data_IF_408475124849
#
_entry.id   IF_408475124849
#
_cell.length_a   1.000
_cell.length_b   1.000
_cell.length_c   1.000
_cell.angle_alpha   90.00
_cell.angle_beta   90.00
_cell.angle_gamma   90.00
#
_symmetry.space_group_name_H-M   'P 1'
#
loop_
_entity.id
_entity.type
_entity.pdbx_description
1 polymer ?
#
# COMPACT_ATOMS: atom_id res chain seq x y z
N UNK A 1 3.52 -24.55 -38.60
CA UNK A 1 3.77 -23.85 -37.58
C UNK A 1 3.70 -25.13 -36.49
N UNK A 2 5.11 -25.28 -35.83
CA UNK A 2 5.16 -26.56 -35.05
C UNK A 2 4.92 -26.05 -33.40
N UNK A 3 3.78 -26.55 -32.96
CA UNK A 3 3.62 -26.28 -31.31
C UNK A 3 4.52 -27.28 -30.49
N UNK A 4 5.66 -27.05 -29.94
CA UNK A 4 6.32 -27.44 -29.01
C UNK A 4 5.65 -28.66 -28.17
N UNK A 5 6.31 -29.44 -27.65
CA UNK A 5 5.86 -30.07 -26.54
C UNK A 5 5.68 -29.38 -25.30
N UNK A 6 4.34 -29.76 -24.38
CA UNK A 6 4.43 -29.35 -23.41
C UNK A 6 4.93 -30.24 -22.10
N UNK A 7 5.83 -30.40 -21.44
CA UNK A 7 6.14 -30.76 -20.75
C UNK A 7 5.75 -30.80 -19.14
N UNK A 8 4.12 -31.65 -19.18
CA UNK A 8 3.88 -32.09 -17.82
C UNK A 8 4.50 -32.97 -17.20
N UNK A 9 4.94 -32.34 -16.07
CA UNK A 9 5.39 -33.52 -15.07
C UNK A 9 4.76 -35.09 -14.49
N UNK A 10 3.62 -35.45 -15.55
CA UNK A 10 2.49 -36.59 -14.92
C UNK A 10 3.12 -37.83 -15.04
N UNK A 11 4.63 -38.20 -15.36
CA UNK A 11 4.76 -39.44 -15.53
C UNK A 11 5.82 -39.77 -14.19
N UNK A 12 6.06 -39.32 -13.37
CA UNK A 12 6.82 -39.20 -12.14
C UNK A 12 5.83 -40.27 -11.34
N UNK A 13 6.53 -41.06 -10.44
CA UNK A 13 6.09 -42.43 -9.24
C UNK A 13 5.58 -41.40 -8.40
N UNK A 14 4.31 -41.68 -7.47
CA UNK A 14 3.49 -40.83 -6.76
C UNK A 14 4.63 -40.72 -5.72
N UNK A 15 5.92 -41.08 -5.13
CA UNK A 15 6.78 -41.17 -3.50
C UNK A 15 7.95 -39.74 -4.30
N UNK A 16 8.20 -39.73 -5.94
CA UNK A 16 8.95 -39.09 -6.51
C UNK A 16 8.53 -37.82 -6.33
N UNK A 17 7.25 -37.52 -6.55
CA UNK A 17 6.38 -36.58 -6.38
C UNK A 17 6.17 -36.18 -5.58
N UNK A 18 6.44 -36.83 -3.91
CA UNK A 18 6.35 -36.29 -2.59
C UNK A 18 8.08 -35.50 -2.38
N UNK A 19 8.52 -36.45 -3.05
CA UNK A 19 9.99 -35.48 -3.03
C UNK A 19 10.32 -34.51 -3.55
N UNK A 20 9.45 -34.19 -4.55
CA UNK A 20 10.26 -32.86 -5.64
C UNK A 20 9.63 -31.87 -5.05
N UNK A 21 8.19 -32.15 -4.20
CA UNK A 21 7.76 -31.53 -3.99
C UNK A 21 8.02 -30.80 -2.18
N UNK A 22 8.96 -31.78 -1.83
CA UNK A 22 9.42 -31.10 -0.85
C UNK A 22 10.90 -30.32 -0.81
N UNK A 23 11.49 -30.86 -1.94
CA UNK A 23 12.68 -29.57 -2.36
C UNK A 23 12.47 -28.68 -3.04
N UNK A 24 11.26 -28.40 -3.70
CA UNK A 24 10.77 -27.62 -4.06
C UNK A 24 10.62 -26.35 -2.97
N UNK A 25 9.53 -26.78 -1.85
CA UNK A 25 9.07 -26.13 -0.94
C UNK A 25 10.34 -25.96 0.12
N UNK A 26 11.56 -26.55 -0.30
CA UNK A 26 12.58 -26.12 1.00
C UNK A 26 13.74 -25.17 0.13
N UNK A 27 13.49 -25.15 -1.37
CA UNK A 27 14.19 -24.12 -2.59
C UNK A 27 13.93 -22.87 -2.51
N UNK A 28 12.28 -22.91 -2.28
CA UNK A 28 11.65 -21.96 -1.83
C UNK A 28 11.50 -21.57 -1.09
N UNK A 29 11.90 -21.65 0.37
CA UNK A 29 12.25 -21.46 1.21
C UNK A 29 13.67 -20.95 1.50
N UNK A 30 13.91 -21.33 1.24
CA UNK A 30 15.66 -20.92 1.26
C UNK A 30 15.96 -19.52 0.32
N UNK A 31 15.44 -19.56 -0.75
CA UNK A 31 15.30 -18.80 -1.43
C UNK A 31 14.21 -17.45 -1.14
N UNK A 32 13.91 -17.83 -0.08
CA UNK A 32 12.93 -16.49 0.34
C UNK A 32 13.54 -16.20 1.67
N UNK A 33 14.74 -17.13 2.37
CA UNK A 33 15.55 -16.63 3.71
C UNK A 33 16.53 -15.88 2.88
N UNK A 34 16.93 -16.18 1.61
CA UNK A 34 17.57 -15.00 0.87
C UNK A 34 16.92 -13.71 0.53
N UNK A 35 16.21 -13.84 0.18
CA UNK A 35 15.28 -12.55 -0.03
C UNK A 35 14.79 -11.56 1.01
N UNK A 36 14.58 -12.21 2.09
CA UNK A 36 14.18 -11.42 3.32
C UNK A 36 15.73 -10.86 4.03
N UNK A 37 16.75 -11.47 4.07
CA UNK A 37 18.13 -10.96 4.11
C UNK A 37 18.48 -10.03 2.85
N UNK A 38 17.81 -10.19 1.71
CA UNK A 38 17.95 -9.09 0.77
C UNK A 38 17.35 -8.24 1.07
N UNK A 39 16.06 -8.12 1.52
CA UNK A 39 14.85 -7.15 1.78
C UNK A 39 15.52 -6.13 3.01
N UNK A 40 16.14 -6.98 3.73
CA UNK A 40 16.90 -6.83 5.26
C UNK A 40 18.07 -5.93 4.83
N UNK A 41 19.19 -6.15 3.73
CA UNK A 41 20.16 -5.45 3.30
C UNK A 41 19.99 -4.36 2.57
N UNK A 42 18.88 -4.54 1.53
CA UNK A 42 18.48 -3.08 0.26
C UNK A 42 17.59 -2.04 1.00
N UNK A 43 16.63 -2.21 1.91
CA UNK A 43 16.03 -1.95 2.87
C UNK A 43 14.64 -0.95 2.13
N UNK A 44 14.71 -0.41 2.81
CA UNK A 44 12.97 0.95 2.58
C UNK A 44 14.01 2.06 1.13
N UNK A 45 14.92 2.07 0.95
CA UNK A 45 15.73 2.97 -0.03
C UNK A 45 15.68 2.26 -1.32
N UNK A 46 15.52 0.60 -1.75
CA UNK A 46 15.32 0.06 -2.57
C UNK A 46 14.10 0.36 -3.00
N UNK A 47 12.91 -0.37 -2.21
CA UNK A 47 11.67 0.33 -2.58
C UNK A 47 11.49 1.59 -3.06
N UNK A 48 11.99 2.24 -2.52
CA UNK A 48 11.30 3.59 -2.65
C UNK A 48 11.68 4.60 -4.02
N UNK A 49 13.12 3.68 -4.39
CA UNK A 49 14.01 4.09 -5.67
C UNK A 49 13.18 3.62 -6.62
N UNK A 50 12.66 2.63 -7.11
CA UNK A 50 12.09 1.28 -7.57
C UNK A 50 10.07 1.80 -7.73
N UNK A 51 9.83 2.56 -7.06
CA UNK A 51 8.47 3.14 -6.86
C UNK A 51 8.76 4.64 -7.66
N UNK A 52 9.86 5.13 -7.03
CA UNK A 52 9.98 6.68 -7.24
C UNK A 52 9.98 6.77 -9.03
N UNK A 53 10.73 6.14 -9.40
CA UNK A 53 11.40 5.25 -10.84
C UNK A 53 9.91 4.96 -11.57
N UNK A 54 9.13 4.85 -10.83
CA UNK A 54 7.74 4.13 -12.24
C UNK A 54 7.58 5.41 -13.04
N UNK A 55 7.79 5.08 -14.35
CA UNK A 55 7.38 5.82 -15.67
C UNK A 55 5.72 6.12 -15.84
N UNK A 56 4.92 7.18 -16.02
CA UNK A 56 3.44 7.71 -15.84
C UNK A 56 3.18 7.03 -16.69
N UNK A 57 3.41 5.99 -17.73
CA UNK A 57 2.38 4.58 -18.41
C UNK A 57 2.52 3.53 -17.53
N UNK A 58 3.12 3.30 -16.53
CA UNK A 58 2.76 2.24 -15.23
C UNK A 58 2.06 2.61 -14.79
N UNK A 59 2.06 4.34 -14.10
CA UNK A 59 1.37 4.87 -12.94
C UNK A 59 0.00 4.83 -13.43
N UNK A 60 -0.31 5.48 -15.11
CA UNK A 60 -1.84 5.78 -15.81
C UNK A 60 -2.25 3.94 -16.03
N UNK A 61 -1.27 3.04 -15.96
CA UNK A 61 -1.79 1.61 -15.77
C UNK A 61 -3.06 1.06 -14.81
N UNK A 62 -2.19 1.63 -13.78
CA UNK A 62 -2.71 1.54 -12.67
C UNK A 62 -4.03 2.28 -12.23
N UNK A 63 -4.38 3.58 -13.02
CA UNK A 63 -5.40 4.73 -12.94
C UNK A 63 -7.25 3.61 -12.66
N UNK A 64 -7.25 1.99 -13.11
CA UNK A 64 -8.18 1.22 -13.02
C UNK A 64 -8.76 0.65 -11.65
N UNK A 65 -9.00 1.62 -10.78
CA UNK A 65 -9.28 0.74 -9.26
C UNK A 65 -10.50 1.54 -8.36
N UNK A 66 -11.13 2.65 -9.11
CA UNK A 66 -11.70 3.65 -8.40
C UNK A 66 -12.80 2.62 -7.77
N UNK A 67 -13.34 1.51 -8.30
CA UNK A 67 -14.61 0.65 -7.83
C UNK A 67 -14.09 -0.22 -7.33
N UNK A 68 -12.30 -0.43 -6.64
CA UNK A 68 -12.58 -1.63 -6.34
C UNK A 68 -12.69 -1.91 -4.90
N UNK A 69 -13.58 -3.01 -4.36
CA UNK A 69 -14.48 -3.34 -3.67
C UNK A 69 -13.70 -2.90 -2.07
N UNK A 70 -12.33 -3.10 -1.76
CA UNK A 70 -12.09 -2.71 -0.48
C UNK A 70 -12.26 -1.26 -0.32
N UNK A 71 -12.16 -0.06 -1.22
CA UNK A 71 -12.57 1.31 -1.10
C UNK A 71 -13.97 1.55 -0.62
N UNK A 72 -14.92 0.70 -0.63
CA UNK A 72 -16.17 1.08 -0.38
C UNK A 72 -16.32 0.67 1.25
N UNK A 73 -15.40 -0.02 1.68
CA UNK A 73 -14.72 -0.72 3.50
C UNK A 73 -14.22 0.39 3.51
N UNK A 74 -12.97 0.63 3.49
CA UNK A 74 -12.30 1.82 3.54
C UNK A 74 -13.62 3.36 3.64
N UNK A 75 -14.04 3.55 3.11
CA UNK A 75 -15.17 4.79 3.31
C UNK A 75 -16.30 4.63 4.14
N UNK A 76 -16.70 2.89 4.88
CA UNK A 76 -17.59 2.74 5.82
C UNK A 76 -17.16 2.94 6.72
N UNK A 77 -15.81 2.54 7.13
CA UNK A 77 -14.98 2.51 8.55
C UNK A 77 -14.42 4.34 8.65
N UNK A 78 -14.33 5.23 7.37
CA UNK A 78 -14.05 6.26 7.50
C UNK A 78 -15.53 7.21 8.24
N UNK A 79 -16.45 6.39 8.25
CA UNK A 79 -17.75 6.95 8.51
C UNK A 79 -18.19 6.82 10.02
N UNK A 80 -17.52 6.01 10.53
CA UNK A 80 -17.98 5.17 11.91
C UNK A 80 -16.37 6.81 12.57
N UNK A 81 -15.72 7.21 12.03
CA UNK A 81 -15.07 8.57 12.54
C UNK A 81 -15.78 9.64 12.62
N UNK A 82 -17.14 9.92 12.02
CA UNK A 82 -17.55 11.17 11.79
C UNK A 82 -18.06 11.83 13.01
N UNK A 83 -18.12 13.24 13.03
CA UNK A 83 -17.57 14.09 12.38
C UNK A 83 -16.14 13.95 12.49
N UNK A 84 -14.98 14.47 11.32
CA UNK A 84 -13.84 14.14 10.74
C UNK A 84 -13.68 15.51 10.18
N UNK A 85 -12.15 16.46 10.10
CA UNK A 85 -12.11 17.41 9.43
C UNK A 85 -10.59 17.54 8.18
N UNK A 86 -9.88 16.88 8.45
CA UNK A 86 -8.70 16.44 7.85
C UNK A 86 -8.17 15.09 7.85
N UNK A 87 -7.48 14.67 6.74
CA UNK A 87 -7.06 13.04 6.35
C UNK A 87 -5.82 13.31 5.74
N UNK A 88 -5.28 12.13 6.23
CA UNK A 88 -3.68 11.87 5.39
C UNK A 88 -3.48 10.87 5.21
N UNK A 89 -3.36 10.50 3.99
CA UNK A 89 -2.91 9.29 3.09
C UNK A 89 -1.50 8.85 3.10
N UNK A 90 -1.05 8.07 3.76
CA UNK A 90 1.15 8.04 3.27
C UNK A 90 1.20 6.96 2.47
N UNK A 91 1.50 7.17 0.81
CA UNK A 91 1.69 5.96 -0.08
C UNK A 91 0.41 6.30 -0.72
N UNK A 92 -0.22 7.65 -0.88
CA UNK A 92 -1.48 7.89 -1.88
C UNK A 92 -1.59 7.41 -3.26
N UNK A 93 -0.33 7.35 -3.59
CA UNK A 93 -0.32 7.10 -5.07
C UNK A 93 -1.08 8.61 -6.35
N UNK A 94 -1.81 8.38 -6.85
CA UNK A 94 -2.66 9.23 -7.35
C UNK A 94 -3.88 10.09 -6.73
N UNK A 95 -3.77 9.29 -5.06
CA UNK A 95 -5.33 9.63 -4.36
C UNK A 95 -6.37 9.12 -4.97
N UNK A 96 -6.99 7.67 -5.39
CA UNK A 96 -7.93 7.41 -5.56
C UNK A 96 -9.11 7.43 -4.53
N UNK A 97 -8.37 7.01 -3.51
CA UNK A 97 -9.02 7.15 -2.00
C UNK A 97 -9.03 8.25 -1.53
N UNK A 98 -8.11 9.20 -0.92
CA UNK A 98 -8.32 10.95 -1.02
C UNK A 98 -9.88 11.17 -1.85
N UNK A 99 -9.84 11.05 -3.27
CA UNK A 99 -10.79 11.50 -4.21
C UNK A 99 -12.48 11.06 -3.51
N UNK A 100 -12.18 9.73 -3.51
CA UNK A 100 -13.84 9.43 -3.08
C UNK A 100 -14.24 9.54 -1.97
N UNK A 101 -12.82 9.89 -0.87
CA UNK A 101 -13.26 10.57 0.87
C UNK A 101 -13.26 11.70 0.39
N UNK A 102 -13.50 12.41 -0.35
CA UNK A 102 -13.17 14.54 -0.54
C UNK A 102 -15.12 13.82 -1.10
N UNK A 103 -15.24 13.24 -2.10
CA UNK A 103 -17.15 13.18 -2.69
C UNK A 103 -17.84 12.62 -1.37
N UNK A 104 -17.75 11.78 -0.52
CA UNK A 104 -17.80 11.08 0.42
C UNK A 104 -18.59 11.79 1.89
N UNK A 105 -17.30 12.88 1.70
CA UNK A 105 -17.82 13.69 3.05
C UNK A 105 -17.26 14.94 2.84
N UNK A 106 -18.52 15.76 2.07
CA UNK A 106 -17.88 16.71 1.13
C UNK A 106 -17.16 18.12 2.96
N UNK A 107 -16.15 18.95 2.49
CA UNK A 107 -15.61 19.98 3.06
C UNK A 107 -14.47 19.50 4.00
N UNK A 108 -14.06 18.09 4.20
CA UNK A 108 -13.05 17.54 4.28
C UNK A 108 -11.53 18.09 3.50
N UNK A 109 -10.72 18.17 4.35
CA UNK A 109 -9.30 18.41 4.31
C UNK A 109 -8.51 17.24 3.75
N UNK A 110 -8.16 16.77 2.54
CA UNK A 110 -7.60 15.60 2.08
C UNK A 110 -6.46 15.85 1.81
N UNK A 111 -4.98 15.29 2.41
CA UNK A 111 -3.70 15.20 1.86
C UNK A 111 -3.25 14.03 1.56
N UNK A 112 -2.33 13.76 0.28
CA UNK A 112 -1.50 12.86 0.46
C UNK A 112 -0.23 12.60 -0.07
N UNK A 113 0.62 11.76 0.85
CA UNK A 113 2.11 11.77 0.30
C UNK A 113 2.53 10.83 -0.68
N UNK A 114 3.36 10.52 -1.24
CA UNK A 114 3.81 9.71 -2.26
C UNK A 114 5.26 9.87 -2.79
N UNK A 115 5.80 9.07 -2.89
CA UNK A 115 7.28 8.58 -3.14
C UNK A 115 7.63 8.88 -5.35
N UNK A 116 6.55 8.71 -5.69
CA UNK A 116 6.57 8.78 -6.99
C UNK A 116 6.01 10.41 -7.94
N UNK A 117 6.58 11.29 -8.55
CA UNK A 117 6.60 12.38 -9.02
C UNK A 117 5.38 12.53 -10.17
N UNK A 118 5.34 11.42 -10.54
CA UNK A 118 4.68 11.32 -11.78
C UNK A 118 2.87 10.68 -11.22
N UNK A 119 2.93 10.03 -10.53
CA UNK A 119 1.76 9.80 -9.49
C UNK A 119 1.08 11.35 -8.82
N UNK A 120 1.91 11.54 -8.07
CA UNK A 120 1.86 13.41 -7.39
C UNK A 120 0.85 13.96 -8.30
N UNK A 121 1.78 14.72 -9.44
CA UNK A 121 1.54 15.16 -10.78
C UNK A 121 0.08 15.12 -11.19
N UNK A 122 -0.20 13.94 -11.54
CA UNK A 122 -1.10 13.32 -12.41
C UNK A 122 -2.43 13.20 -11.62
N UNK A 123 -1.94 12.95 -10.16
CA UNK A 123 -3.40 12.84 -9.31
C UNK A 123 -4.27 13.59 -8.92
N UNK A 124 -3.01 15.27 -8.79
CA UNK A 124 -3.05 16.77 -8.59
C UNK A 124 -4.08 17.40 -10.00
N UNK A 125 -3.70 16.84 -11.37
CA UNK A 125 -4.64 16.93 -12.68
C UNK A 125 -6.01 16.24 -12.10
N UNK A 126 -5.80 15.33 -12.03
CA UNK A 126 -7.26 14.42 -11.92
C UNK A 126 -8.49 14.84 -10.85
N UNK A 127 -7.55 15.70 -9.96
CA UNK A 127 -8.49 16.48 -8.34
C UNK A 127 -8.84 17.67 -8.94
N UNK A 128 -8.16 18.35 -9.93
CA UNK A 128 -8.38 19.56 -10.49
C UNK A 128 -9.53 19.60 -11.21
N UNK A 129 -9.66 18.79 -12.16
CA UNK A 129 -10.69 17.81 -12.81
C UNK A 129 -11.81 17.75 -12.60
N UNK A 130 -11.81 17.11 -11.22
CA UNK A 130 -12.76 16.43 -10.60
C UNK A 130 -13.23 17.65 -9.75
N UNK A 131 -12.87 18.88 -9.84
CA UNK A 131 -13.23 20.27 -8.81
C UNK A 131 -12.73 19.47 -7.56
N UNK A 132 -11.81 19.04 -7.12
CA UNK A 132 -11.75 18.55 -5.61
C UNK A 132 -11.17 18.78 -5.30
N UNK A 133 -11.08 20.88 -4.92
CA UNK A 133 -10.33 21.75 -4.12
C UNK A 133 -9.70 21.48 -2.69
N UNK A 134 -10.51 20.52 -1.93
CA UNK A 134 -9.68 19.93 -0.80
C UNK A 134 -8.99 18.82 -0.70
N UNK A 135 -8.66 18.66 -1.73
CA UNK A 135 -7.63 17.59 -1.83
C UNK A 135 -6.26 18.25 -2.37
N UNK A 136 -5.37 17.33 -1.89
CA UNK A 136 -3.87 17.91 -2.33
C UNK A 136 -2.96 16.39 -2.13
N UNK A 137 -1.98 16.17 -3.29
CA UNK A 137 -1.49 15.09 -3.04
C UNK A 137 0.19 16.23 -3.42
N UNK A 138 1.25 15.63 -2.53
CA UNK A 138 2.63 15.87 -2.62
C UNK A 138 3.67 14.85 -2.55
N UNK A 139 4.86 15.76 -2.60
CA UNK A 139 6.18 14.45 -2.81
C UNK A 139 6.29 14.27 -1.44
N UNK A 140 6.74 12.89 -0.54
CA UNK A 140 6.90 12.81 0.84
C UNK A 140 7.55 11.07 0.50
N UNK A 141 7.62 10.90 1.88
CA UNK A 141 8.09 9.39 2.28
C UNK A 141 7.41 8.54 3.66
N UNK A 142 7.35 7.60 3.76
CA UNK A 142 6.53 7.50 4.56
C UNK A 142 7.26 7.12 6.37
N UNK A 143 8.22 7.50 6.35
CA UNK A 143 9.21 7.68 7.38
C UNK A 143 9.43 9.46 7.64
N UNK A 144 9.20 10.09 7.17
CA UNK A 144 9.28 11.72 6.79
C UNK A 144 8.17 12.57 6.84
N UNK A 145 7.16 12.86 7.79
CA UNK A 145 6.20 13.72 8.47
C UNK A 145 6.43 15.13 8.50
N UNK A 146 7.70 15.60 8.65
CA UNK A 146 8.25 16.66 9.28
C UNK A 146 7.58 17.89 8.47
N UNK A 147 6.74 17.77 7.35
CA UNK A 147 5.66 18.93 6.93
C UNK A 147 4.43 19.06 8.07
N UNK A 148 4.32 17.97 8.87
CA UNK A 148 3.28 17.57 9.69
C UNK A 148 3.18 18.17 10.87
N UNK A 149 2.42 18.80 11.67
CA UNK A 149 2.73 18.95 13.50
C UNK A 149 1.85 17.92 14.43
N UNK A 150 2.70 17.63 15.28
CA UNK A 150 1.74 16.86 15.75
C UNK A 150 0.17 16.90 16.35
N UNK A 151 -0.62 15.67 16.05
CA UNK A 151 -2.02 15.84 16.42
C UNK A 151 -2.58 16.93 15.26
N UNK A 152 -1.85 17.45 14.05
CA UNK A 152 -2.58 18.06 13.27
C UNK A 152 -3.69 17.71 12.36
N UNK A 153 -3.68 16.39 12.54
CA UNK A 153 -4.52 15.58 11.29
C UNK A 153 -5.40 14.43 12.07
N UNK A 154 -6.88 14.62 11.89
CA UNK A 154 -7.40 14.20 12.87
C UNK A 154 -7.68 12.42 12.44
N UNK A 155 -7.31 12.32 11.20
CA UNK A 155 -7.35 10.62 10.86
C UNK A 155 -6.23 10.33 9.98
N UNK A 156 -4.72 9.43 9.98
CA UNK A 156 -4.05 9.02 9.31
C UNK A 156 -4.18 8.10 8.70
N UNK A 157 -4.01 7.59 7.49
CA UNK A 157 -4.26 6.22 7.34
C UNK A 157 -3.36 5.66 6.19
N UNK A 158 -3.28 4.49 5.46
CA UNK A 158 -2.38 3.95 4.65
C UNK A 158 -3.36 2.90 4.30
N UNK A 159 -2.54 2.21 3.09
CA UNK A 159 -3.95 1.58 1.70
C UNK A 159 -2.66 0.83 0.85
N UNK A 160 -2.09 -0.86 1.62
CA UNK A 160 -1.22 -1.54 1.11
C UNK A 160 0.01 -0.20 0.63
N UNK A 161 0.71 0.22 1.62
CA UNK A 161 2.08 0.73 1.58
C UNK A 161 3.35 0.51 2.50
N UNK A 162 2.66 -0.32 3.75
CA UNK A 162 4.01 -0.38 4.41
C UNK A 162 4.68 -1.64 4.27
N UNK A 163 4.18 -2.89 3.64
CA UNK A 163 4.78 -3.90 3.17
C UNK A 163 5.72 -3.38 2.17
N UNK A 164 5.98 -2.06 1.37
CA UNK A 164 6.94 -1.28 0.76
C UNK A 164 7.94 -1.24 1.86
N UNK A 165 7.61 -0.73 3.37
CA UNK A 165 8.51 0.11 3.80
C UNK A 165 9.48 -1.39 4.81
N UNK A 166 10.72 -0.88 4.84
CA UNK A 166 11.37 -1.93 5.44
C UNK A 166 11.82 -2.25 6.81
N UNK A 167 12.39 -2.96 7.16
CA UNK A 167 12.74 -3.07 8.77
C UNK A 167 13.52 -1.99 9.54
N UNK A 168 14.01 -1.37 8.47
CA UNK A 168 15.21 -0.50 8.85
C UNK A 168 14.24 1.38 9.07
N UNK A 169 13.18 1.01 8.19
CA UNK A 169 11.74 2.05 8.64
C UNK A 169 10.54 2.56 9.36
N UNK A 170 9.89 0.78 9.45
CA UNK A 170 8.86 1.13 9.57
C UNK A 170 8.62 1.05 10.65
N UNK A 171 9.05 1.41 12.07
CA UNK A 171 8.91 1.73 13.30
C UNK A 171 9.29 3.33 13.24
N UNK A 172 9.71 3.92 12.39
CA UNK A 172 10.20 5.45 12.37
C UNK A 172 9.05 5.86 11.45
N UNK A 173 8.12 5.43 10.40
CA UNK A 173 7.04 5.64 9.66
C UNK A 173 6.09 5.54 10.43
N UNK A 174 5.34 4.12 11.26
CA UNK A 174 4.83 3.78 12.25
C UNK A 174 4.44 5.15 13.71
N UNK A 175 5.67 5.95 14.07
CA UNK A 175 5.51 6.33 14.84
C UNK A 175 5.42 7.99 14.38
N UNK A 176 5.71 8.14 13.25
CA UNK A 176 5.41 9.43 12.50
C UNK A 176 4.27 9.49 12.15
N UNK A 177 3.12 8.76 11.86
CA UNK A 177 2.00 8.35 11.82
C UNK A 177 1.09 8.71 12.39
N UNK A 178 1.04 7.86 13.80
CA UNK A 178 0.75 8.37 15.05
C UNK A 178 1.23 9.15 15.64
N UNK A 179 2.16 9.73 15.70
CA UNK A 179 2.76 11.89 15.69
C UNK A 179 1.63 12.53 14.94
N UNK A 180 1.50 12.51 13.85
CA UNK A 180 0.71 13.25 13.48
C UNK A 180 -0.80 13.10 13.05
N UNK A 181 -1.23 12.07 13.51
CA UNK A 181 -2.56 11.56 14.30
C UNK A 181 -3.10 12.28 15.72
N UNK A 182 -4.44 13.15 15.24
CA UNK A 182 -4.97 13.51 16.41
C UNK A 182 -6.25 12.27 17.41
N UNK A 183 -6.75 12.11 16.21
CA UNK A 183 -7.83 11.12 16.58
C UNK A 183 -8.07 9.19 16.23
N UNK A 184 -7.53 8.85 15.52
CA UNK A 184 -6.75 7.89 14.83
C UNK A 184 -6.20 7.57 13.47
N UNK A 185 -5.91 6.16 13.50
CA UNK A 185 -4.93 5.62 12.82
C UNK A 185 -5.32 4.88 12.04
N UNK A 186 -5.49 4.53 10.18
CA UNK A 186 -6.06 3.07 9.79
C UNK A 186 -5.06 2.46 9.25
N UNK A 187 -5.02 1.52 9.26
CA UNK A 187 -3.48 0.72 8.23
C UNK A 187 -4.73 -0.83 7.42
N UNK A 188 -4.73 -0.51 6.71
CA UNK A 188 -5.25 -1.39 5.47
C UNK A 188 -3.81 -1.85 4.51
N UNK A 189 -3.42 -2.98 5.28
CA UNK A 189 -2.54 -3.22 4.68
C UNK A 189 -2.59 -4.95 4.35
N UNK A 190 -1.34 -5.40 3.54
CA UNK A 190 -2.09 -6.78 2.63
C UNK A 190 -0.60 -7.41 3.71
N UNK A 191 -1.59 -8.49 4.34
CA UNK A 191 -1.01 -9.59 5.16
C UNK A 191 -0.96 -10.28 4.23
N UNK A 192 0.54 -11.15 4.35
CA UNK A 192 0.37 -12.52 3.30
C UNK A 192 0.23 -13.54 4.65
N UNK A 193 -0.56 -14.56 5.33
CA UNK A 193 -0.43 -15.36 5.99
C UNK A 193 0.54 -16.26 5.29
N UNK A 194 1.25 -16.82 5.56
CA UNK A 194 2.75 -17.73 5.36
C UNK A 194 1.71 -19.25 5.37
N UNK A 195 0.45 -19.18 5.94
CA UNK A 195 -0.04 -20.84 5.77
C UNK A 195 -0.85 -21.12 4.28
N UNK A 196 -1.48 -22.34 3.94
CA UNK A 196 -1.33 -22.83 2.91
C UNK A 196 -2.94 -22.83 3.25
N UNK A 197 -3.68 -22.09 2.39
CA UNK A 197 -5.25 -22.57 1.97
C UNK A 197 -5.42 -21.22 2.70
N UNK A 198 -5.74 -19.94 3.43
CA UNK A 198 -6.46 -18.68 3.69
C UNK A 198 -5.90 -17.40 3.09
N UNK A 199 -7.77 -17.29 2.36
CA UNK A 199 -7.53 -15.88 1.56
C UNK A 199 -6.96 -14.56 2.01
N UNK A 200 -6.11 -13.58 1.94
CA UNK A 200 -6.16 -12.11 1.92
C UNK A 200 -7.09 -11.55 2.87
N UNK A 201 -6.07 -11.38 3.98
CA UNK A 201 -7.04 -10.90 5.20
C UNK A 201 -6.79 -9.28 5.43
N UNK A 202 -7.62 -8.45 5.20
CA UNK A 202 -7.30 -7.15 5.33
C UNK A 202 -7.86 -6.92 6.65
N UNK A 203 -7.12 -6.30 7.79
CA UNK A 203 -7.52 -6.09 9.08
C UNK A 203 -5.92 -4.96 9.40
N UNK A 204 -6.66 -3.55 10.22
CA UNK A 204 -5.98 -3.15 11.52
C UNK A 204 -6.49 -1.36 11.22
N UNK A 205 -7.67 -2.00 12.06
CA UNK A 205 -8.01 -0.45 12.99
C UNK A 205 -7.32 0.03 14.29
N UNK A 206 -6.57 1.14 14.21
CA UNK A 206 -5.65 1.38 15.60
C UNK A 206 -6.34 2.30 16.15
N UNK A 207 -7.33 2.32 16.90
CA UNK A 207 -7.30 4.17 17.47
C UNK A 207 -6.39 4.35 18.49
N UNK A 208 -5.61 5.66 18.31
CA UNK A 208 -4.98 6.51 19.27
C UNK A 208 -5.62 6.33 20.41
N UNK A 209 -5.19 6.10 21.19
CA UNK A 209 -5.72 6.45 23.05
C UNK A 209 -5.25 7.77 23.13
#
# INVERSE_FOLDING_TARGET
>A
MVRGPSLSAAWLPRPARAGLRRLWRALLRARWSLWSVFVRWRGTPYFETKWRRRGIASVRRGFSSLNHPHRAWLLDHFACFWPFHSVLEVGCGYGPNLQLLAKRFPGIQAQGIDVNPHSVSEGNRLVAEAGLWGVRLSLGKAHDLSAFGDGSVDLVFTDAVLYLVGPDRIEKALSEMQRVARRGLLLLELHRDDLPGRREVLTGLAQVA
#
